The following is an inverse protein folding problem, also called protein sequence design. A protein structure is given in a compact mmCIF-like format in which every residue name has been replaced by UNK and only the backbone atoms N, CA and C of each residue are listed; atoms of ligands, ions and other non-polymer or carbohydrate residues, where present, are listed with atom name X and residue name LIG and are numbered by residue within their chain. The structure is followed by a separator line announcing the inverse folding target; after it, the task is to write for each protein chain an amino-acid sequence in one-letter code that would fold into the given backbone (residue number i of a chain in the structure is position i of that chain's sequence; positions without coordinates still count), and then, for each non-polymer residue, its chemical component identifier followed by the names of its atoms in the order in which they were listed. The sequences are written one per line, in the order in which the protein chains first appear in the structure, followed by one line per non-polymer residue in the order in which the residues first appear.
data_IF_964182070822
#
_entry.id   IF_964182070822
#
_cell.length_a   1.000
_cell.length_b   1.000
_cell.length_c   1.000
_cell.angle_alpha   90.00
_cell.angle_beta   90.00
_cell.angle_gamma   90.00
#
_symmetry.space_group_name_H-M   'P 1'
#
loop_
_entity.id
_entity.type
_entity.pdbx_description
1 polymer ?
#
# COMPACT_ATOMS: atom_id res chain seq x y z
N UNK A 1 9.15 50.54 -2.86
CA UNK A 1 7.78 51.10 -4.29
C UNK A 1 6.30 50.28 -3.42
N UNK A 2 5.41 50.75 -3.12
CA UNK A 2 4.25 51.00 -1.83
C UNK A 2 3.09 49.82 -2.51
N UNK A 3 3.69 48.32 -1.85
CA UNK A 3 2.39 47.32 -1.83
C UNK A 3 1.22 47.88 -0.79
N UNK A 4 1.60 49.00 0.43
CA UNK A 4 0.98 48.75 1.18
C UNK A 4 -0.61 49.65 0.83
N UNK A 5 -1.06 50.18 -0.08
CA UNK A 5 -1.85 50.79 -0.32
C UNK A 5 -3.25 50.50 -1.22
N UNK A 6 -2.90 48.68 -1.06
CA UNK A 6 -4.33 48.81 -2.46
C UNK A 6 -5.13 47.48 -1.25
N UNK A 7 -4.84 47.65 -0.04
CA UNK A 7 -5.73 46.51 0.73
C UNK A 7 -6.68 48.10 1.36
N UNK A 8 -7.01 49.53 1.56
CA UNK A 8 -7.57 50.48 2.07
C UNK A 8 -8.86 50.82 1.10
N UNK A 9 -9.10 50.83 -0.24
CA UNK A 9 -10.21 50.80 -0.19
C UNK A 9 -11.23 49.43 0.38
N UNK A 10 -11.68 49.88 1.02
CA UNK A 10 -13.11 49.21 1.70
C UNK A 10 -13.94 49.86 0.44
N UNK A 11 -14.83 49.02 -0.39
CA UNK A 11 -15.79 49.18 -1.26
C UNK A 11 -16.92 49.91 -0.15
N UNK A 12 -17.32 50.86 -0.46
CA UNK A 12 -18.90 50.77 0.46
C UNK A 12 -19.42 50.33 -0.41
N UNK A 13 -19.90 48.67 -0.16
CA UNK A 13 -20.95 48.10 -0.48
C UNK A 13 -22.28 49.22 -0.17
N UNK A 14 -22.72 49.99 -0.63
CA UNK A 14 -24.11 50.57 -0.40
C UNK A 14 -25.25 49.47 0.52
N UNK A 15 -25.47 49.79 1.13
CA UNK A 15 -27.13 49.26 1.64
C UNK A 15 -27.24 48.36 1.75
N UNK A 16 -26.54 46.89 1.61
CA UNK A 16 -27.61 45.45 2.11
C UNK A 16 -26.62 45.09 3.46
N UNK A 17 -27.48 45.15 4.56
CA UNK A 17 -27.06 44.71 5.92
C UNK A 17 -26.95 43.05 5.78
N UNK A 18 -25.63 43.11 5.74
CA UNK A 18 -24.95 41.23 6.40
C UNK A 18 -25.99 40.77 6.78
N UNK A 19 -26.47 39.38 6.02
CA UNK A 19 -27.44 38.66 6.62
C UNK A 19 -27.37 37.81 7.58
N UNK A 20 -27.96 37.66 8.40
CA UNK A 20 -26.88 36.93 10.04
C UNK A 20 -27.90 35.76 9.88
N UNK A 21 -27.43 35.08 9.99
CA UNK A 21 -27.65 33.16 10.63
C UNK A 21 -27.92 32.81 11.60
N UNK A 22 -28.79 32.31 12.41
CA UNK A 22 -28.57 31.65 13.73
C UNK A 22 -27.53 30.57 13.41
N UNK A 23 -26.52 30.63 14.23
CA UNK A 23 -25.67 29.96 14.15
C UNK A 23 -25.67 28.81 15.61
N UNK A 24 -25.40 27.30 15.57
CA UNK A 24 -25.59 27.14 16.46
C UNK A 24 -23.77 26.81 17.13
N UNK A 25 -23.77 27.49 18.32
CA UNK A 25 -22.06 27.63 18.74
C UNK A 25 -22.26 26.41 19.41
N UNK A 26 -23.13 25.76 19.91
CA UNK A 26 -22.62 24.38 20.74
C UNK A 26 -21.64 23.43 20.53
N UNK A 27 -21.40 23.12 18.96
CA UNK A 27 -20.06 22.28 18.48
C UNK A 27 -19.17 23.65 17.91
N UNK A 28 -18.87 24.19 18.61
CA UNK A 28 -17.95 25.61 18.60
C UNK A 28 -16.59 25.15 19.54
N UNK A 29 -15.70 24.45 18.49
CA UNK A 29 -14.33 23.94 19.20
C UNK A 29 -13.21 25.24 19.21
N UNK A 30 -12.58 26.42 20.44
CA UNK A 30 -11.62 26.30 20.15
C UNK A 30 -10.16 25.97 20.71
N UNK A 31 -9.43 25.70 19.34
CA UNK A 31 -8.01 24.42 19.52
C UNK A 31 -7.08 25.04 19.62
N UNK A 32 -5.79 25.15 19.74
CA UNK A 32 -4.57 25.46 19.41
C UNK A 32 -4.22 24.80 17.83
N UNK A 33 -2.57 25.11 17.26
CA UNK A 33 -2.43 24.64 16.44
C UNK A 33 -1.84 23.58 16.60
N UNK A 34 -2.44 22.45 15.41
CA UNK A 34 -1.54 21.26 15.71
C UNK A 34 0.00 20.93 15.51
N UNK A 35 -0.22 20.33 16.71
CA UNK A 35 1.56 20.12 17.21
C UNK A 35 1.56 18.59 17.74
N UNK A 36 1.92 17.36 16.51
CA UNK A 36 2.20 16.07 16.76
C UNK A 36 3.33 15.77 17.19
N UNK A 37 3.49 14.96 18.18
CA UNK A 37 4.90 14.04 18.87
C UNK A 37 5.54 13.67 17.60
N UNK A 38 7.16 13.75 17.16
CA UNK A 38 7.48 12.82 16.66
C UNK A 38 7.29 11.64 16.93
N UNK A 39 7.44 10.75 15.84
CA UNK A 39 7.44 9.35 16.28
C UNK A 39 7.85 8.66 15.03
N UNK A 40 9.26 7.41 15.40
CA UNK A 40 9.78 6.46 14.33
C UNK A 40 8.67 5.56 14.25
N UNK A 41 8.19 5.34 12.82
CA UNK A 41 7.16 4.25 12.77
C UNK A 41 7.48 3.10 11.74
N UNK A 42 7.86 2.40 12.94
CA UNK A 42 8.44 0.99 12.68
C UNK A 42 7.74 0.13 12.97
N UNK A 43 6.33 0.19 12.80
CA UNK A 43 4.89 -0.77 12.58
C UNK A 43 4.83 -1.33 10.71
N UNK A 44 4.26 -1.81 10.83
CA UNK A 44 3.30 -2.45 9.96
C UNK A 44 3.33 -1.53 8.72
N UNK A 45 3.30 -0.03 8.72
CA UNK A 45 2.76 0.94 8.10
C UNK A 45 1.56 1.85 8.83
N UNK A 46 1.03 3.06 8.86
CA UNK A 46 2.11 3.45 7.56
C UNK A 46 3.82 3.90 8.07
N UNK A 47 4.40 3.98 6.95
CA UNK A 47 5.93 4.53 7.74
C UNK A 47 6.33 5.78 7.32
N UNK A 48 7.39 6.51 8.30
CA UNK A 48 7.93 7.71 8.07
C UNK A 48 7.72 8.35 6.28
N UNK A 49 7.28 9.55 6.19
CA UNK A 49 7.03 10.23 4.99
C UNK A 49 8.43 10.81 4.64
N UNK A 50 9.13 10.74 3.64
CA UNK A 50 10.93 10.96 3.12
C UNK A 50 10.64 12.80 3.72
N UNK A 51 11.24 13.42 4.11
CA UNK A 51 11.17 14.80 4.21
C UNK A 51 11.31 15.33 2.64
N UNK A 52 11.70 14.97 1.82
CA UNK A 52 11.31 15.65 -0.03
C UNK A 52 9.66 15.54 -0.26
N UNK A 53 9.01 14.23 0.22
CA UNK A 53 7.68 14.03 0.40
C UNK A 53 7.04 15.10 1.11
N UNK A 54 7.19 15.14 2.46
CA UNK A 54 6.48 16.46 2.58
C UNK A 54 6.30 17.22 2.47
N UNK A 55 8.01 18.29 1.84
CA UNK A 55 7.98 19.01 0.94
C UNK A 55 6.92 19.13 -0.22
N UNK A 56 6.98 18.15 -0.99
CA UNK A 56 6.37 18.54 -2.17
C UNK A 56 4.67 18.68 -1.62
N UNK A 57 4.50 18.13 -0.55
CA UNK A 57 2.76 18.07 -0.13
C UNK A 57 2.52 19.96 0.20
N UNK A 58 3.70 20.36 0.68
CA UNK A 58 3.90 22.09 0.65
C UNK A 58 3.46 23.21 -0.16
N UNK A 59 3.63 21.99 -1.84
CA UNK A 59 3.55 22.84 -2.81
C UNK A 59 1.99 23.18 -3.30
N UNK A 60 2.22 24.68 -3.78
CA UNK A 60 0.32 25.30 -3.72
C UNK A 60 -0.43 24.28 -4.62
N UNK A 61 -1.37 24.24 -4.52
CA UNK A 61 -2.96 23.39 -5.06
C UNK A 61 -2.59 24.27 -6.83
N UNK A 62 -2.88 23.44 -7.61
CA UNK A 62 -3.01 24.15 -9.13
C UNK A 62 -4.42 22.71 -9.43
N UNK A 63 -5.17 23.76 -10.64
CA UNK A 63 -6.16 22.66 -10.84
C UNK A 63 -5.90 21.08 -11.60
N UNK A 64 -6.79 20.18 -10.93
CA UNK A 64 -7.12 18.74 -11.61
C UNK A 64 -6.75 18.56 -12.90
N UNK A 65 -6.61 19.15 -14.18
CA UNK A 65 -6.77 19.08 -15.41
C UNK A 65 -5.80 20.36 -16.04
N UNK A 66 -4.96 21.35 -15.01
CA UNK A 66 -3.74 21.72 -15.19
C UNK A 66 -2.98 21.16 -16.29
N UNK A 67 -2.63 21.60 -17.50
CA UNK A 67 -1.30 21.00 -17.80
C UNK A 67 -0.30 20.36 -16.87
N UNK A 68 0.56 21.54 -16.25
CA UNK A 68 1.61 20.84 -15.17
C UNK A 68 0.71 19.77 -14.50
N UNK A 69 -0.42 20.06 -13.69
CA UNK A 69 -0.58 18.81 -13.17
C UNK A 69 -0.71 17.37 -13.70
N UNK A 70 -1.30 17.33 -15.16
CA UNK A 70 -1.37 16.17 -15.88
C UNK A 70 0.18 15.78 -16.15
N UNK A 71 1.13 16.75 -16.40
CA UNK A 71 2.50 16.58 -16.23
C UNK A 71 3.23 15.79 -15.22
N UNK A 72 2.65 16.27 -13.96
CA UNK A 72 2.94 15.41 -12.71
C UNK A 72 2.13 13.76 -12.79
N UNK A 73 0.96 13.95 -13.56
CA UNK A 73 0.31 12.18 -13.65
C UNK A 73 1.19 11.49 -14.67
N UNK A 74 1.48 11.93 -15.79
CA UNK A 74 2.87 11.00 -16.69
C UNK A 74 3.66 10.53 -15.56
N UNK A 75 4.60 11.43 -15.06
CA UNK A 75 5.43 11.22 -14.52
C UNK A 75 5.34 9.71 -13.41
N UNK A 76 4.12 10.04 -12.63
CA UNK A 76 3.47 9.26 -11.62
C UNK A 76 3.53 7.48 -12.23
N UNK A 77 2.85 8.18 -13.64
CA UNK A 77 2.67 6.33 -14.06
C UNK A 77 4.04 5.91 -14.90
N UNK A 78 4.39 6.43 -15.82
CA UNK A 78 5.96 6.08 -15.89
C UNK A 78 6.98 5.41 -14.82
N UNK A 79 6.86 6.11 -13.82
CA UNK A 79 7.59 5.62 -12.57
C UNK A 79 7.48 4.48 -11.86
N UNK A 80 5.51 4.42 -11.89
CA UNK A 80 5.05 3.16 -11.57
C UNK A 80 5.64 1.89 -12.52
N UNK A 81 5.06 2.01 -13.38
CA UNK A 81 5.75 0.98 -14.12
C UNK A 81 7.06 0.89 -14.19
N UNK A 82 8.23 1.46 -13.94
CA UNK A 82 9.66 1.35 -13.36
C UNK A 82 9.56 0.81 -12.11
N UNK A 83 8.94 1.18 -11.05
CA UNK A 83 8.80 0.29 -10.11
C UNK A 83 8.36 -0.94 -9.92
N UNK A 84 7.23 -1.37 -10.61
CA UNK A 84 6.98 -2.88 -11.26
C UNK A 84 7.74 -3.29 -12.03
N UNK A 85 8.55 -2.96 -12.85
CA UNK A 85 9.43 -3.44 -13.97
C UNK A 85 8.44 -4.03 -14.93
N UNK A 86 6.90 -3.20 -15.55
CA UNK A 86 5.96 -3.20 -16.40
C UNK A 86 5.80 -2.62 -17.68
N UNK A 87 5.58 -2.77 -18.94
CA UNK A 87 4.91 -2.15 -20.11
C UNK A 87 3.46 -1.79 -19.97
N UNK A 88 2.67 -2.36 -18.93
CA UNK A 88 1.17 -2.00 -19.04
C UNK A 88 0.99 -0.19 -19.11
N UNK A 89 0.10 -0.25 -20.24
CA UNK A 89 -0.13 1.05 -20.39
C UNK A 89 -1.26 1.50 -19.12
N UNK A 90 -1.97 0.48 -18.64
CA UNK A 90 -3.24 0.86 -17.82
C UNK A 90 -2.24 0.65 -15.86
N UNK A 91 -2.03 1.63 -15.87
CA UNK A 91 -0.57 1.84 -14.80
C UNK A 91 -0.47 3.04 -14.05
N UNK A 92 -1.74 3.08 -13.03
CA UNK A 92 -1.97 4.58 -12.25
C UNK A 92 -2.47 4.67 -10.81
N UNK A 93 -2.49 5.48 -10.31
CA UNK A 93 -3.13 5.36 -8.45
C UNK A 93 -4.32 5.84 -8.62
N UNK A 94 -5.11 4.44 -7.87
CA UNK A 94 -6.33 5.25 -7.33
C UNK A 94 -6.11 6.37 -6.29
N UNK A 95 -7.45 7.07 -6.03
CA UNK A 95 -7.60 7.99 -5.47
C UNK A 95 -8.03 7.47 -4.30
N UNK A 96 -7.19 7.10 -3.23
CA UNK A 96 -7.77 6.14 -1.77
C UNK A 96 -6.35 5.70 -1.42
N UNK A 97 -6.76 4.58 -0.47
CA UNK A 97 -6.16 4.03 0.60
C UNK A 97 -5.24 3.02 -0.20
N UNK A 98 -4.57 1.77 0.11
CA UNK A 98 -4.60 0.68 -0.44
C UNK A 98 -5.91 -0.36 -0.23
N UNK A 99 -6.36 -0.33 0.30
CA UNK A 99 -7.63 -0.83 0.17
C UNK A 99 -8.69 -0.68 -1.08
N UNK A 100 -8.92 1.09 -1.19
CA UNK A 100 -9.16 0.96 -2.00
C UNK A 100 -9.15 0.78 -3.70
N UNK A 101 -7.40 0.53 -3.54
CA UNK A 101 -6.39 -0.24 -4.78
C UNK A 101 -7.07 -1.82 -4.73
N UNK A 102 -7.03 -2.41 -3.59
CA UNK A 102 -7.31 -3.89 -3.52
C UNK A 102 -9.18 -3.79 -4.15
N UNK A 103 -9.99 -3.25 -3.41
CA UNK A 103 -11.39 -3.17 -3.87
C UNK A 103 -11.84 -2.67 -5.41
N UNK A 104 -10.86 -2.06 -5.45
CA UNK A 104 -11.09 -1.45 -7.19
C UNK A 104 -10.62 -2.24 -8.06
N UNK A 105 -9.04 -3.22 -7.88
CA UNK A 105 -9.21 -4.53 -8.45
C UNK A 105 -10.23 -5.28 -8.72
N UNK A 106 -10.45 -6.13 -7.63
CA UNK A 106 -11.81 -6.80 -7.11
C UNK A 106 -12.89 -6.67 -8.26
N UNK A 107 -13.28 -5.23 -7.76
CA UNK A 107 -15.02 -4.40 -8.27
C UNK A 107 -14.54 -4.31 -9.59
N UNK A 108 -13.66 -3.96 -10.12
CA UNK A 108 -13.23 -4.30 -12.33
C UNK A 108 -13.15 -5.89 -12.42
N UNK A 109 -13.11 -6.45 -11.67
CA UNK A 109 -12.38 -7.65 -12.63
C UNK A 109 -13.56 -9.05 -12.29
N UNK A 110 -14.09 -8.97 -11.06
CA UNK A 110 -15.28 -10.42 -10.28
C UNK A 110 -16.50 -9.60 -11.23
N UNK A 111 -17.17 -10.75 -11.25
CA UNK A 111 -18.40 -10.98 -11.88
C UNK A 111 -19.09 -11.59 -10.92
N UNK A 112 -20.83 -11.44 -10.70
CA UNK A 112 -21.28 -12.57 -9.69
C UNK A 112 -21.18 -13.63 -9.97
N UNK A 113 -20.79 -14.89 -9.41
CA UNK A 113 -20.64 -16.18 -10.24
C UNK A 113 -19.02 -16.90 -10.65
N UNK A 114 -18.46 -15.48 -10.84
CA UNK A 114 -17.16 -15.76 -10.91
C UNK A 114 -16.15 -16.72 -10.01
N UNK A 115 -15.48 -17.93 -10.48
CA UNK A 115 -15.21 -18.32 -8.94
C UNK A 115 -13.57 -17.92 -9.17
N UNK A 116 -13.49 -17.26 -8.05
CA UNK A 116 -12.09 -16.59 -7.39
C UNK A 116 -11.53 -17.55 -6.30
N UNK A 117 -10.18 -18.29 -6.69
CA UNK A 117 -9.18 -19.14 -5.74
C UNK A 117 -8.40 -17.80 -5.51
N UNK A 118 -8.54 -17.63 -3.83
CA UNK A 118 -7.65 -17.02 -2.99
C UNK A 118 -6.81 -18.07 -1.82
N UNK A 119 -5.22 -17.33 -2.35
CA UNK A 119 -4.27 -17.44 -1.32
C UNK A 119 -4.40 -17.10 -0.24
N UNK A 120 -4.13 -17.83 0.90
CA UNK A 120 -4.56 -17.59 2.03
C UNK A 120 -3.49 -17.73 3.15
N UNK A 121 -2.15 -17.24 3.38
CA UNK A 121 -1.44 -17.37 4.59
C UNK A 121 -0.92 -16.11 5.72
N UNK A 122 -2.08 -15.23 5.91
CA UNK A 122 -2.36 -14.23 6.44
C UNK A 122 -4.01 -13.37 6.56
N UNK A 123 -3.65 -12.45 7.21
CA UNK A 123 -5.07 -11.35 7.56
C UNK A 123 -5.55 -10.88 6.09
N UNK A 124 -4.56 -10.58 5.35
CA UNK A 124 -4.42 -10.03 3.67
C UNK A 124 -5.10 -10.52 2.48
N UNK A 125 -4.66 -12.16 3.02
CA UNK A 125 -5.43 -13.16 2.21
C UNK A 125 -6.87 -13.32 2.67
N UNK A 126 -7.49 -13.19 4.32
CA UNK A 126 -8.87 -13.40 4.85
C UNK A 126 -9.52 -12.10 3.87
N UNK A 127 -8.93 -10.81 3.94
CA UNK A 127 -9.30 -9.68 3.58
C UNK A 127 -10.14 -9.84 1.59
N UNK A 128 -8.86 -10.83 1.12
CA UNK A 128 -9.27 -10.77 -0.11
C UNK A 128 -10.32 -11.64 -0.35
N UNK A 129 -10.72 -13.09 0.34
CA UNK A 129 -12.13 -13.59 0.63
C UNK A 129 -12.83 -13.01 0.77
N UNK A 130 -13.21 -12.19 1.96
CA UNK A 130 -14.19 -11.32 2.37
C UNK A 130 -14.31 -10.48 1.31
N UNK A 131 -13.65 -9.64 0.69
CA UNK A 131 -14.30 -8.25 -0.77
C UNK A 131 -14.53 -9.41 -1.84
N UNK A 132 -13.96 -10.46 -2.10
CA UNK A 132 -14.37 -11.07 -3.59
C UNK A 132 -15.70 -11.35 -3.32
N UNK A 133 -16.33 -12.10 -2.14
CA UNK A 133 -17.34 -12.44 -1.95
C UNK A 133 -18.43 -11.38 -1.87
N UNK A 134 -18.26 -10.44 -1.48
CA UNK A 134 -19.03 -9.17 -1.44
C UNK A 134 -19.42 -8.62 -2.81
N UNK A 135 -18.30 -9.01 -3.78
CA UNK A 135 -18.73 -8.53 -5.37
C UNK A 135 -19.43 -10.51 -6.02
N UNK A 136 -19.71 -10.99 -5.25
CA UNK A 136 -20.37 -11.79 -5.46
C UNK A 136 -19.61 -13.61 -6.57
N UNK A 137 -18.82 -13.02 -5.83
CA UNK A 137 -17.54 -14.31 -6.49
C UNK A 137 -18.40 -15.99 -5.49
N UNK A 138 -17.93 -16.88 -6.41
CA UNK A 138 -17.59 -18.52 -5.45
C UNK A 138 -16.05 -18.38 -5.16
N UNK A 139 -16.24 -18.20 -3.73
CA UNK A 139 -14.63 -17.87 -3.55
C UNK A 139 -14.16 -19.26 -3.09
N UNK A 140 -12.96 -19.62 -3.50
CA UNK A 140 -12.44 -20.84 -3.30
C UNK A 140 -11.18 -20.56 -2.24
N UNK A 141 -10.04 -21.27 -1.29
CA UNK A 141 -9.21 -20.93 -0.21
C UNK A 141 -8.05 -22.03 -1.11
N UNK A 142 -7.05 -21.23 -1.07
CA UNK A 142 -5.95 -22.40 -1.07
C UNK A 142 -4.81 -22.41 0.06
N UNK A 143 -4.69 -22.58 1.14
CA UNK A 143 -4.52 -22.30 2.65
C UNK A 143 -2.66 -22.84 2.94
N UNK A 144 -2.30 -21.56 4.10
CA UNK A 144 -1.31 -22.81 4.74
C UNK A 144 -1.32 -21.76 5.77
N UNK A 145 -0.47 -22.92 6.95
CA UNK A 145 -0.20 -22.00 8.59
C UNK A 145 0.03 -20.48 8.53
N UNK A 146 -0.05 -19.93 9.31
CA UNK A 146 0.48 -18.36 8.98
C UNK A 146 1.65 -18.36 9.04
N UNK A 147 2.54 -17.93 8.43
CA UNK A 147 3.85 -17.81 8.44
C UNK A 147 4.62 -18.64 7.44
N UNK A 148 4.24 -19.24 6.89
CA UNK A 148 4.10 -20.31 5.86
C UNK A 148 4.17 -19.71 4.59
N UNK A 149 4.08 -20.24 3.47
CA UNK A 149 4.06 -19.90 1.80
C UNK A 149 3.34 -20.93 0.97
N UNK A 150 2.97 -20.70 -0.24
CA UNK A 150 2.24 -21.74 -0.55
C UNK A 150 3.12 -22.22 -1.58
N UNK A 151 3.18 -24.17 -1.83
CA UNK A 151 4.03 -24.68 -3.16
C UNK A 151 3.29 -24.17 -4.41
N UNK A 152 3.81 -24.12 -5.22
CA UNK A 152 3.82 -24.23 -6.66
C UNK A 152 2.54 -25.67 -7.38
N UNK A 153 2.80 -27.11 -6.27
CA UNK A 153 1.77 -28.30 -6.16
C UNK A 153 0.28 -27.85 -5.48
N UNK A 154 0.46 -26.92 -3.69
CA UNK A 154 -0.63 -26.16 -3.59
C UNK A 154 -1.62 -25.60 -4.96
N UNK A 155 -0.64 -24.62 -5.18
CA UNK A 155 -1.72 -23.97 -5.83
C UNK A 155 -1.93 -24.57 -7.31
N UNK A 156 -1.01 -25.75 -8.15
CA UNK A 156 -1.74 -26.46 -9.26
C UNK A 156 -2.74 -27.15 -8.60
N UNK A 157 -2.64 -27.94 -7.92
CA UNK A 157 -3.83 -28.99 -7.06
C UNK A 157 -4.69 -27.86 -7.29
N UNK A 158 -5.41 -26.67 -6.29
CA UNK A 158 -6.08 -25.96 -6.15
C UNK A 158 -6.82 -25.13 -7.44
N UNK A 159 -6.27 -25.06 -8.53
CA UNK A 159 -6.32 -24.66 -9.84
C UNK A 159 -7.08 -26.17 -10.36
N UNK A 160 -6.36 -26.61 -10.47
CA UNK A 160 -7.28 -27.95 -10.93
C UNK A 160 -8.52 -28.28 -10.43
N UNK A 161 -8.71 -28.64 -9.14
CA UNK A 161 -9.63 -28.52 -8.45
C UNK A 161 -10.90 -27.36 -9.06
N UNK A 162 -10.50 -26.09 -8.51
CA UNK A 162 -11.48 -25.21 -8.63
C UNK A 162 -12.02 -24.69 -10.23
N UNK A 163 -10.79 -25.14 -11.09
CA UNK A 163 -10.91 -23.65 -12.28
C UNK A 163 -11.24 -22.51 -12.09
N UNK A 164 -10.59 -22.07 -11.40
CA UNK A 164 -11.06 -20.27 -10.88
C UNK A 164 -11.05 -19.24 -12.27
N UNK A 165 -11.46 -18.67 -12.09
CA UNK A 165 -11.53 -17.30 -13.49
C UNK A 165 -10.30 -16.62 -12.78
N UNK A 166 -10.20 -16.26 -11.91
CA UNK A 166 -9.00 -15.63 -10.84
C UNK A 166 -8.63 -16.50 -9.98
N UNK A 167 -6.95 -16.50 -9.37
CA UNK A 167 -6.02 -16.56 -8.65
C UNK A 167 -5.71 -15.42 -8.10
N UNK A 168 -5.70 -14.78 -6.53
CA UNK A 168 -5.31 -14.03 -6.16
C UNK A 168 -4.44 -13.92 -4.77
N UNK A 169 -3.33 -13.98 -5.08
CA UNK A 169 -2.46 -14.03 -4.11
C UNK A 169 -2.06 -12.66 -3.16
N UNK A 170 -1.39 -12.30 -2.07
CA UNK A 170 -0.74 -11.96 -1.56
C UNK A 170 0.68 -11.68 -1.03
N UNK A 171 1.53 -11.12 -2.11
CA UNK A 171 2.75 -11.35 -2.56
C UNK A 171 3.92 -11.18 -1.20
N UNK A 172 3.34 -9.98 -0.47
CA UNK A 172 4.26 -9.93 1.14
C UNK A 172 3.21 -9.83 1.98
N UNK A 173 2.66 -10.67 3.02
CA UNK A 173 1.79 -10.82 4.10
C UNK A 173 2.57 -10.40 5.18
N UNK A 174 1.67 -8.47 5.30
CA UNK A 174 2.20 -7.92 6.87
C UNK A 174 1.39 -8.22 7.42
N UNK A 175 0.72 -9.39 7.90
CA UNK A 175 0.35 -9.84 9.15
C UNK A 175 1.18 -11.06 9.75
N UNK A 176 1.88 -11.28 8.95
CA UNK A 176 3.02 -12.72 9.36
C UNK A 176 4.49 -11.96 9.00
N UNK A 177 4.80 -11.59 7.59
CA UNK A 177 5.97 -10.86 7.24
C UNK A 177 6.50 -12.08 6.29
N UNK A 178 5.58 -12.87 5.59
CA UNK A 178 6.13 -14.47 4.53
C UNK A 178 6.20 -13.06 3.40
N UNK A 179 6.86 -13.86 2.22
CA UNK A 179 7.01 -13.48 1.11
C UNK A 179 6.66 -14.66 0.23
N UNK A 180 5.39 -14.46 -0.49
CA UNK A 180 5.51 -15.66 -1.37
C UNK A 180 6.11 -15.57 -2.78
N UNK A 181 6.70 -16.81 -2.97
CA UNK A 181 7.51 -17.17 -4.44
C UNK A 181 6.62 -17.24 -5.37
N UNK A 182 6.95 -16.09 -6.32
CA UNK A 182 6.13 -15.83 -7.70
C UNK A 182 6.89 -17.22 -8.56
N UNK A 183 7.45 -17.52 -9.00
CA UNK A 183 8.05 -17.84 -10.11
C UNK A 183 7.41 -19.34 -10.61
N UNK A 184 6.78 -19.82 -11.76
CA UNK A 184 6.54 -20.45 -12.06
C UNK A 184 4.12 -20.58 -11.91
N UNK A 185 4.29 -19.17 -11.13
CA UNK A 185 2.32 -19.19 -10.57
C UNK A 185 2.03 -18.88 -11.73
N UNK A 186 2.05 -17.71 -12.63
CA UNK A 186 1.64 -17.66 -13.79
C UNK A 186 1.31 -19.08 -15.03
N UNK A 187 2.34 -19.38 -14.85
CA UNK A 187 2.55 -20.35 -16.25
C UNK A 187 1.52 -21.08 -15.89
N UNK A 188 1.42 -21.83 -14.94
CA UNK A 188 -0.04 -22.34 -13.95
C UNK A 188 -1.65 -21.75 -14.38
N UNK A 189 -1.63 -20.75 -14.14
CA UNK A 189 -2.93 -19.61 -14.14
C UNK A 189 -2.91 -19.45 -15.73
N UNK A 190 -1.89 -19.65 -16.44
CA UNK A 190 -2.15 -19.76 -18.04
C UNK A 190 -3.24 -20.79 -18.79
N UNK A 191 -2.21 -22.02 -18.19
CA UNK A 191 -2.84 -23.31 -18.53
C UNK A 191 -4.33 -23.71 -18.21
N UNK A 192 -4.88 -22.71 -17.33
CA UNK A 192 -5.93 -22.97 -16.31
C UNK A 192 -6.99 -21.76 -17.19
N UNK A 193 -6.05 -20.77 -18.21
CA UNK A 193 -7.29 -19.82 -18.28
C UNK A 193 -7.65 -18.89 -17.12
N UNK A 194 -6.89 -18.82 -15.99
CA UNK A 194 -6.77 -18.15 -15.04
C UNK A 194 -6.04 -16.59 -15.30
N UNK A 195 -6.72 -15.31 -14.26
CA UNK A 195 -6.47 -14.49 -14.14
C UNK A 195 -5.16 -14.55 -13.33
N UNK A 196 -3.91 -14.04 -12.65
CA UNK A 196 -2.80 -13.90 -11.76
C UNK A 196 -3.31 -12.39 -11.23
N UNK A 197 -3.84 -12.20 -9.78
CA UNK A 197 -3.72 -10.87 -9.49
C UNK A 197 -2.77 -11.23 -8.43
N UNK A 198 -2.07 -9.90 -7.35
CA UNK A 198 -1.51 -9.73 -6.54
C UNK A 198 -1.19 -9.00 -6.10
N UNK A 199 -1.24 -8.59 -4.65
CA UNK A 199 -1.17 -7.81 -3.94
C UNK A 199 0.21 -7.37 -3.64
N UNK A 200 0.16 -6.14 -3.93
CA UNK A 200 2.14 -5.49 -3.96
C UNK A 200 1.94 -4.33 -2.80
N UNK A 201 1.22 -4.64 -1.61
CA UNK A 201 1.10 -3.34 -0.89
C UNK A 201 2.45 -3.28 -0.03
N UNK A 202 3.05 -4.34 0.76
CA UNK A 202 3.81 -4.63 1.74
C UNK A 202 5.70 -4.46 0.44
N UNK A 203 5.59 -5.39 -0.92
CA UNK A 203 6.46 -5.68 -1.48
C UNK A 203 7.22 -4.24 -2.23
N UNK A 204 6.08 -3.36 -2.87
CA UNK A 204 6.70 -2.80 -3.73
C UNK A 204 7.63 -1.55 -3.37
N UNK A 205 8.51 -1.81 -4.20
CA UNK A 205 10.12 -0.47 -3.63
C UNK A 205 10.75 -1.35 -2.53
N UNK A 206 10.29 -2.55 -2.05
CA UNK A 206 11.45 -3.01 -0.90
C UNK A 206 11.08 -4.15 -0.80
N UNK A 207 10.91 -5.13 -2.03
CA UNK A 207 11.57 -6.61 -2.56
C UNK A 207 11.06 -6.33 -4.20
N UNK A 208 12.29 -7.11 -5.07
CA UNK A 208 11.97 -7.57 -6.31
C UNK A 208 10.69 -7.97 -6.58
N UNK A 209 9.89 -7.43 -7.67
CA UNK A 209 8.69 -7.25 -8.48
C UNK A 209 9.20 -6.98 -9.65
N UNK A 210 8.55 -8.07 -10.66
CA UNK A 210 8.73 -8.02 -12.07
C UNK A 210 7.51 -8.05 -12.66
N UNK A 211 6.41 -7.26 -13.36
CA UNK A 211 4.98 -8.03 -13.05
C UNK A 211 4.92 -8.16 -14.46
N UNK A 212 5.72 -8.33 -15.46
CA UNK A 212 6.10 -8.66 -16.77
C UNK A 212 6.68 -9.86 -16.97
N UNK A 213 7.70 -9.62 -16.51
CA UNK A 213 8.61 -11.39 -16.59
C UNK A 213 7.89 -12.46 -15.79
N UNK A 214 7.02 -11.91 -14.16
CA UNK A 214 5.93 -12.87 -13.68
C UNK A 214 4.69 -13.19 -14.82
N UNK A 215 4.64 -12.41 -15.73
CA UNK A 215 3.23 -12.52 -16.54
C UNK A 215 1.78 -12.26 -15.24
N UNK A 216 2.02 -11.33 -14.09
CA UNK A 216 0.84 -10.74 -13.86
C UNK A 216 -0.22 -10.07 -14.45
N UNK A 217 -1.15 -10.81 -14.25
CA UNK A 217 -2.54 -9.71 -15.14
C UNK A 217 -2.93 -8.31 -14.62
N UNK A 218 -2.85 -8.55 -12.76
CA UNK A 218 -3.60 -7.72 -12.57
C UNK A 218 -2.36 -7.12 -11.03
N UNK A 219 -2.09 -6.17 -10.28
CA UNK A 219 -1.18 -5.86 -9.40
C UNK A 219 -1.79 -4.88 -8.68
N UNK A 220 -2.02 -4.20 -6.80
CA UNK A 220 -2.05 -3.35 -6.81
C UNK A 220 -1.21 -3.21 -5.83
N UNK A 221 -1.23 -1.58 -4.60
CA UNK A 221 -0.16 -1.36 -4.00
C UNK A 221 -0.39 -0.04 -3.19
N UNK A 222 0.08 0.49 -2.68
CA UNK A 222 -0.07 1.89 -1.71
C UNK A 222 0.92 3.25 -1.59
N UNK A 223 0.79 4.06 -1.24
CA UNK A 223 2.10 4.88 -1.57
C UNK A 223 2.42 4.88 0.28
N UNK A 224 2.03 4.28 1.33
CA UNK A 224 2.42 4.08 2.64
C UNK A 224 3.31 3.64 3.18
N UNK A 225 4.02 2.47 2.21
CA UNK A 225 4.62 1.41 2.87
C UNK A 225 6.02 1.80 2.25
N UNK A 226 6.35 0.86 1.33
CA UNK A 226 7.99 1.37 0.33
C UNK A 226 8.02 2.65 0.26
N UNK A 227 7.17 2.91 -0.45
CA UNK A 227 6.88 4.42 -0.94
C UNK A 227 7.11 6.07 -0.33
N UNK A 228 7.21 5.39 1.13
CA UNK A 228 7.39 6.35 2.29
C UNK A 228 7.06 7.59 1.77
N UNK A 229 5.05 7.61 1.38
CA UNK A 229 3.96 8.44 1.12
C UNK A 229 3.25 8.44 2.32
N UNK A 230 2.25 9.67 2.97
CA UNK A 230 1.32 9.57 3.54
C UNK A 230 0.27 8.51 2.39
N UNK A 231 -0.42 8.22 3.12
CA UNK A 231 -1.97 7.14 2.79
C UNK A 231 -2.90 7.67 1.74
N UNK A 232 -3.05 7.86 1.02
CA UNK A 232 -4.60 8.53 -0.20
C UNK A 232 -4.12 8.55 -1.47
N UNK A 233 -3.08 7.64 -1.94
CA UNK A 233 -2.77 7.43 -3.60
C UNK A 233 -2.19 5.87 -3.22
N UNK A 234 -3.28 4.98 -4.19
CA UNK A 234 -2.84 3.90 -4.53
C UNK A 234 -2.42 2.97 -5.35
N UNK A 235 -1.31 2.92 -6.22
CA UNK A 235 -0.69 2.47 -7.39
C UNK A 235 -1.54 1.20 -7.13
N UNK A 236 -2.12 0.76 -9.21
CA UNK A 236 -2.70 -0.67 -9.77
C UNK A 236 -2.24 -0.38 -11.08
N UNK A 237 -2.40 -1.83 -11.14
CA UNK A 237 -1.52 -1.79 -12.99
C UNK A 237 -2.40 -3.31 -13.41
N UNK A 238 -3.32 -2.80 -14.74
CA UNK A 238 -3.98 -4.25 -15.41
C UNK A 238 -2.85 -4.29 -17.11
N UNK A 239 -3.00 -5.95 -17.29
CA UNK A 239 -2.54 -6.03 -18.12
C UNK A 239 -3.46 -6.01 -19.39
N UNK A 240 -3.07 -6.73 -20.59
CA UNK A 240 -4.09 -6.66 -21.89
C UNK A 240 -5.34 -7.90 -21.67
N UNK A 241 -4.83 -9.03 -20.47
CA UNK A 241 -5.58 -10.28 -20.23
C UNK A 241 -6.97 -9.46 -19.18
N UNK A 242 -5.92 -8.58 -18.24
CA UNK A 242 -7.32 -8.39 -17.37
C UNK A 242 -8.02 -7.02 -17.71
N UNK A 243 -7.61 -6.47 -18.87
CA UNK A 243 -8.32 -5.47 -19.63
C UNK A 243 -9.51 -6.15 -20.63
N UNK A 244 -9.03 -7.11 -20.97
CA UNK A 244 -10.10 -7.98 -22.02
C UNK A 244 -11.08 -8.68 -21.17
N UNK A 245 -10.62 -8.86 -19.88
CA UNK A 245 -12.18 -9.58 -19.02
C UNK A 245 -12.66 -8.38 -18.62
N UNK A 246 -12.32 -7.12 -18.37
CA UNK A 246 -12.80 -5.84 -17.76
C UNK A 246 -14.19 -5.64 -18.89
N UNK A 247 -13.77 -5.57 -20.60
CA UNK A 247 -14.34 -5.19 -21.68
C UNK A 247 -15.26 -6.17 -22.03
N UNK A 248 -15.33 -7.29 -21.64
CA UNK A 248 -16.25 -8.77 -21.69
C UNK A 248 -17.50 -8.45 -20.81
N UNK A 249 -16.95 -7.43 -19.94
CA UNK A 249 -17.93 -7.65 -18.47
C UNK A 249 -19.88 -7.55 -18.86
N UNK A 250 -20.49 -8.13 -18.48
CA UNK A 250 -21.64 -8.04 -18.93
C UNK A 250 -22.53 -7.04 -17.89
N UNK A 251 -22.12 -6.71 -16.78
CA UNK A 251 -22.54 -5.53 -16.14
C UNK A 251 -21.96 -4.53 -15.71
N UNK A 252 -22.12 -3.47 -15.52
CA UNK A 252 -21.57 -1.96 -15.16
C UNK A 252 -20.46 -2.61 -13.49
N UNK A 253 -19.42 -2.07 -13.36
CA UNK A 253 -18.81 -1.97 -12.10
C UNK A 253 -19.82 -1.17 -11.57
N UNK A 254 -19.89 -2.54 -10.22
CA UNK A 254 -20.89 -1.80 -8.97
C UNK A 254 -20.56 -0.77 -8.12
N UNK A 255 -19.30 -0.03 -8.39
CA UNK A 255 -19.04 1.06 -7.71
C UNK A 255 -18.38 1.79 -8.72
N UNK A 256 -19.39 2.88 -8.71
CA UNK A 256 -18.87 4.35 -10.05
C UNK A 256 -17.56 4.82 -9.98
N UNK A 257 -17.52 5.15 -8.51
CA UNK A 257 -15.60 5.56 -8.12
C UNK A 257 -14.45 4.81 -8.29
N UNK A 258 -14.81 3.25 -8.30
CA UNK A 258 -13.49 2.69 -8.60
C UNK A 258 -13.47 1.97 -10.01
N UNK A 259 -14.66 2.81 -10.48
CA UNK A 259 -15.00 2.01 -11.98
C UNK A 259 -13.73 2.34 -12.85
N UNK A 260 -13.21 1.58 -13.61
CA UNK A 260 -12.10 1.87 -14.46
C UNK A 260 -12.20 2.07 -15.82
N UNK A 261 -13.38 1.50 -16.18
CA UNK A 261 -13.97 1.94 -17.40
C UNK A 261 -13.74 3.31 -18.10
N UNK A 262 -14.15 4.39 -16.47
CA UNK A 262 -14.53 5.78 -16.96
C UNK A 262 -13.18 6.13 -16.10
N UNK A 263 -12.40 6.17 -15.19
CA UNK A 263 -11.18 6.24 -14.57
C UNK A 263 -10.32 6.77 -15.70
N UNK A 264 -9.98 5.33 -16.83
CA UNK A 264 -9.07 5.37 -18.08
C UNK A 264 -8.99 6.72 -18.36
N UNK A 265 -10.34 7.49 -19.01
CA UNK A 265 -10.34 8.68 -19.88
C UNK A 265 -9.53 9.89 -18.62
N UNK A 266 -9.23 10.03 -17.55
CA UNK A 266 -9.06 10.57 -16.80
C UNK A 266 -7.51 10.99 -16.82
N UNK A 267 -6.89 9.37 -16.64
CA UNK A 267 -5.72 8.95 -17.02
C UNK A 267 -5.20 8.89 -18.03
N UNK A 268 -5.66 8.30 -18.82
CA UNK A 268 -4.87 8.14 -20.36
C UNK A 268 -6.04 9.04 -21.67
N UNK A 269 -5.42 9.11 -22.79
CA UNK A 269 -5.83 9.95 -23.91
C UNK A 269 -5.11 11.38 -24.11
N UNK A 270 -5.44 11.63 -25.34
CA UNK A 270 -5.38 12.78 -25.90
C UNK A 270 -6.39 14.08 -25.40
N UNK A 271 -7.39 13.71 -24.99
CA UNK A 271 -7.68 15.23 -24.33
C UNK A 271 -8.52 13.81 -22.93
N UNK A 272 -8.54 14.66 -21.71
CA UNK A 272 -8.30 14.29 -20.68
C UNK A 272 -9.98 14.28 -19.99
N UNK A 273 -10.40 13.61 -19.83
CA UNK A 273 -11.69 14.05 -19.13
C UNK A 273 -11.69 13.80 -17.45
N UNK A 274 -12.87 15.00 -17.31
CA UNK A 274 -13.23 14.70 -15.83
C UNK A 274 -13.80 13.55 -15.23
N UNK A 275 -12.90 12.93 -14.35
CA UNK A 275 -13.62 11.99 -13.50
C UNK A 275 -14.00 12.31 -12.06
N UNK A 276 -13.15 12.84 -11.42
CA UNK A 276 -12.88 13.64 -9.87
C UNK A 276 -12.23 14.16 -9.78
N UNK A 277 -12.47 15.20 -8.47
CA UNK A 277 -11.21 15.75 -8.11
C UNK A 277 -9.63 15.22 -7.67
N UNK A 278 -8.87 15.07 -8.56
CA UNK A 278 -7.86 14.10 -7.72
C UNK A 278 -7.10 14.47 -6.27
N UNK A 279 -6.80 14.21 -5.28
CA UNK A 279 -5.84 14.49 -4.11
C UNK A 279 -4.64 14.95 -4.42
N UNK A 280 -4.66 16.54 -5.25
CA UNK A 280 -3.47 16.95 -5.84
C UNK A 280 -2.15 16.90 -4.88
N UNK A 281 -2.07 16.81 -3.40
CA UNK A 281 -1.33 16.75 -2.74
C UNK A 281 -0.76 15.53 -2.41
N UNK A 282 -1.84 14.60 -2.41
CA UNK A 282 -1.29 13.36 -2.77
C UNK A 282 -0.65 12.65 -3.76
N UNK A 283 -1.14 13.46 -4.79
CA UNK A 283 0.03 12.95 -6.24
C UNK A 283 1.08 13.44 -6.34
N UNK A 284 1.76 14.67 -5.76
CA UNK A 284 2.86 15.20 -5.24
C UNK A 284 3.63 14.28 -4.56
N UNK A 285 2.98 14.03 -3.14
CA UNK A 285 3.88 13.14 -2.72
C UNK A 285 4.03 12.10 -3.13
N UNK A 286 3.16 10.98 -3.89
CA UNK A 286 3.38 9.94 -4.50
C UNK A 286 4.40 10.24 -5.23
N UNK A 287 4.19 11.12 -6.37
CA UNK A 287 5.56 11.40 -7.43
C UNK A 287 6.56 11.69 -7.27
N UNK A 288 6.71 12.66 -5.79
CA UNK A 288 8.07 12.57 -4.89
C UNK A 288 8.29 11.42 -4.45
N UNK A 289 7.66 10.34 -3.94
CA UNK A 289 8.18 8.94 -3.39
C UNK A 289 8.53 8.04 -4.72
N UNK A 290 7.79 8.12 -5.59
CA UNK A 290 8.64 7.40 -6.85
C UNK A 290 9.73 7.52 -7.25
N UNK A 291 9.98 9.42 -7.07
CA UNK A 291 11.09 9.87 -8.03
C UNK A 291 12.69 9.30 -6.63
N UNK A 292 12.30 9.14 -6.29
CA UNK A 292 13.48 8.87 -4.66
C UNK A 292 13.59 7.12 -5.02
N UNK A 293 12.65 6.32 -5.14
CA UNK A 293 12.64 4.94 -5.82
C UNK A 293 13.77 5.32 -6.71
N UNK A 294 13.55 5.94 -8.07
CA UNK A 294 13.99 5.88 -9.09
C UNK A 294 15.53 6.24 -9.34
N UNK A 295 15.72 7.88 -8.17
CA UNK A 295 16.81 8.12 -7.99
C UNK A 295 17.98 6.70 -7.28
N UNK A 296 17.20 6.29 -6.39
CA UNK A 296 18.05 5.41 -5.48
C UNK A 296 18.80 4.46 -6.57
N UNK A 297 17.32 3.53 -7.42
CA UNK A 297 17.50 2.63 -8.21
C UNK A 297 16.92 1.53 -6.89
N UNK A 298 16.25 0.10 -8.01
CA UNK A 298 15.40 -0.64 -7.33
C UNK A 298 16.68 -1.56 -6.88
N UNK A 299 17.82 -2.22 -7.66
CA UNK A 299 18.82 -2.97 -7.19
C UNK A 299 19.37 -2.62 -5.70
N UNK A 300 20.04 -1.36 -5.31
CA UNK A 300 20.47 -0.64 -4.16
C UNK A 300 19.30 -0.42 -3.39
N UNK A 301 18.10 -0.34 -3.76
CA UNK A 301 16.93 0.12 -2.35
C UNK A 301 16.83 -1.66 -2.30
N UNK A 302 16.55 -2.53 -3.23
CA UNK A 302 16.18 -4.10 -2.35
C UNK A 302 17.62 -4.41 -1.34
N UNK A 303 18.60 -4.26 -2.50
CA UNK A 303 20.13 -4.62 -1.13
C UNK A 303 19.92 -3.71 0.25
N UNK A 304 19.25 -2.55 0.21
CA UNK A 304 19.24 -1.55 1.58
C UNK A 304 18.44 -1.87 2.14
N UNK A 305 17.25 -2.67 1.81
CA UNK A 305 15.71 -3.39 2.89
C UNK A 305 16.76 -4.68 3.11
N UNK A 306 17.39 -5.95 2.20
CA UNK A 306 17.66 -6.78 2.88
C UNK A 306 18.80 -6.39 3.81
N UNK A 307 19.62 -6.03 3.41
CA UNK A 307 21.10 -5.62 4.58
C UNK A 307 20.52 -5.09 6.00
N UNK A 308 19.70 -4.27 5.92
CA UNK A 308 18.90 -3.77 6.95
C UNK A 308 18.25 -5.11 7.57
N UNK A 309 17.46 -5.55 6.92
CA UNK A 309 16.22 -7.04 7.76
C UNK A 309 17.17 -7.80 8.10
N UNK A 310 18.44 -7.98 7.31
CA UNK A 310 19.50 -9.22 8.19
C UNK A 310 20.29 -8.81 9.13
N UNK A 311 20.80 -7.42 9.41
CA UNK A 311 21.12 -7.06 10.66
C UNK A 311 20.18 -6.57 11.82
N UNK A 312 18.75 -6.86 11.07
CA UNK A 312 17.96 -6.76 11.97
C UNK A 312 17.56 -8.45 12.63
N UNK A 313 17.56 -9.45 11.68
CA UNK A 313 16.90 -10.64 12.39
C UNK A 313 18.42 -11.13 12.76
N UNK A 314 19.63 -10.65 12.97
CA UNK A 314 21.08 -11.06 13.76
C UNK A 314 20.47 -10.64 15.06
N UNK A 315 20.23 -9.52 14.45
CA UNK A 315 20.13 -8.31 16.23
C UNK A 315 19.24 -9.10 17.44
N UNK A 316 18.10 -9.63 16.42
CA UNK A 316 16.79 -9.99 17.21
C UNK A 316 17.70 -11.25 17.55
N UNK A 317 18.18 -12.40 17.18
CA UNK A 317 18.75 -13.54 17.39
C UNK A 317 19.30 -13.61 18.45
N UNK A 318 20.17 -12.71 18.75
CA UNK A 318 21.45 -11.91 19.74
C UNK A 318 20.23 -11.46 21.00
N UNK A 319 19.64 -11.19 21.16
CA UNK A 319 18.52 -10.90 22.50
C UNK A 319 17.70 -12.04 22.78
N UNK A 320 18.02 -13.49 22.17
CA UNK A 320 16.99 -14.43 21.94
C UNK A 320 15.99 -14.66 21.69
N UNK A 321 15.35 -13.38 20.74
CA UNK A 321 14.05 -13.59 20.02
C UNK A 321 14.00 -14.03 18.97
N UNK A 322 12.63 -14.84 17.95
CA UNK A 322 12.64 -15.36 17.24
C UNK A 322 11.90 -14.40 16.46
N UNK A 323 11.76 -14.68 15.12
CA UNK A 323 11.18 -14.62 13.76
C UNK A 323 10.32 -15.51 13.59
N UNK A 324 8.75 -15.32 13.50
CA UNK A 324 7.62 -15.58 13.09
C UNK A 324 7.64 -17.01 12.12
N UNK A 325 8.34 -16.35 10.86
CA UNK A 325 8.45 -16.88 9.86
C UNK A 325 9.46 -17.67 9.75
N UNK A 326 9.63 -18.89 9.82
CA UNK A 326 11.03 -19.93 10.44
C UNK A 326 12.29 -19.70 9.43
N UNK A 327 11.66 -20.58 7.61
CA UNK A 327 12.47 -19.80 6.57
C UNK A 327 12.82 -18.45 6.35
N UNK A 328 14.16 -18.39 6.28
CA UNK A 328 14.65 -16.96 6.29
C UNK A 328 14.66 -16.42 4.72
N UNK A 329 14.83 -17.48 3.48
CA UNK A 329 14.34 -17.36 2.31
C UNK A 329 12.75 -16.76 2.37
N UNK A 330 11.77 -16.96 2.80
CA UNK A 330 10.77 -16.46 2.83
C UNK A 330 9.90 -15.40 4.04
N UNK A 331 11.16 -14.77 3.99
CA UNK A 331 10.73 -13.67 5.18
C UNK A 331 10.86 -12.44 4.13
N UNK A 332 10.13 -11.29 4.08
CA UNK A 332 9.74 -10.29 3.48
C UNK A 332 11.08 -9.00 4.29
N UNK A 333 11.79 -8.57 3.39
CA UNK A 333 13.00 -7.77 4.47
C UNK A 333 12.20 -5.87 4.89
N UNK A 334 10.59 -6.02 4.20
CA UNK A 334 10.22 -4.51 4.88
C UNK A 334 9.96 -4.73 6.05
N UNK A 335 9.43 -5.91 6.49
CA UNK A 335 8.67 -6.12 7.49
C UNK A 335 8.51 -8.22 8.58
N UNK A 336 9.31 -7.60 9.49
CA UNK A 336 9.46 -8.54 10.90
C UNK A 336 8.55 -8.31 11.68
N UNK A 337 8.11 -10.06 11.79
CA UNK A 337 7.35 -10.68 12.66
C UNK A 337 7.97 -11.30 13.78
N UNK A 338 8.00 -10.72 14.88
CA UNK A 338 9.11 -11.35 15.74
C UNK A 338 8.35 -11.77 17.16
N UNK A 339 8.07 -13.11 17.35
CA UNK A 339 7.28 -13.65 18.60
C UNK A 339 7.62 -13.42 19.66
N UNK A 340 6.79 -13.21 20.55
CA UNK A 340 6.86 -12.28 21.86
C UNK A 340 7.22 -13.56 22.84
N UNK A 341 8.08 -13.71 23.84
CA UNK A 341 8.63 -14.76 24.82
C UNK A 341 7.50 -14.75 25.81
N UNK A 342 7.16 -16.13 26.06
CA UNK A 342 6.79 -16.56 27.31
C UNK A 342 7.07 -15.48 28.56
N UNK A 343 5.58 -15.56 28.86
CA UNK A 343 5.29 -14.43 30.02
C UNK A 343 5.86 -12.98 29.97
N UNK A 344 6.05 -12.46 28.59
CA UNK A 344 6.51 -11.02 28.45
C UNK A 344 5.03 -10.21 27.59
N UNK A 345 4.29 -9.40 28.25
CA UNK A 345 3.51 -8.59 28.08
C UNK A 345 3.69 -7.74 26.47
N UNK A 346 3.26 -8.13 25.68
CA UNK A 346 3.49 -7.78 24.12
C UNK A 346 3.24 -6.08 24.26
N UNK A 347 1.94 -5.91 25.11
CA UNK A 347 1.53 -4.25 24.65
C UNK A 347 2.09 -3.41 26.21
N UNK A 348 3.08 -3.86 27.00
CA UNK A 348 3.77 -3.23 28.17
C UNK A 348 4.69 -2.50 27.42
N UNK A 349 5.37 -3.68 26.75
CA UNK A 349 7.00 -3.56 25.73
C UNK A 349 6.67 -2.54 24.50
N UNK A 350 5.65 -2.62 23.73
CA UNK A 350 5.30 -1.69 22.70
C UNK A 350 4.52 -0.94 23.48
N UNK A 351 4.38 -0.37 24.11
CA UNK A 351 3.82 0.85 25.01
C UNK A 351 5.22 1.60 25.73
N UNK A 352 6.18 0.75 26.31
CA UNK A 352 7.41 1.25 27.08
C UNK A 352 8.32 1.63 25.37
N UNK A 353 8.61 1.22 24.10
CA UNK A 353 9.43 1.87 23.28
C UNK A 353 8.18 2.84 22.69
N UNK A 354 7.18 2.66 22.54
CA UNK A 354 6.13 4.03 22.33
C UNK A 354 6.15 5.71 23.13
N UNK A 355 6.27 5.38 24.46
CA UNK A 355 7.00 6.51 25.37
C UNK A 355 8.03 6.79 25.86
N UNK A 356 8.95 6.04 25.90
CA UNK A 356 9.95 5.77 26.12
C UNK A 356 11.40 6.64 25.39
N UNK A 357 10.86 5.51 24.01
CA UNK A 357 11.98 6.22 23.02
C UNK A 357 11.27 6.61 21.44
N UNK A 358 9.99 7.04 21.62
CA UNK A 358 9.34 7.47 20.47
C UNK A 358 9.01 6.64 19.74
N UNK A 359 9.31 5.39 19.60
CA UNK A 359 9.03 4.27 18.67
C UNK A 359 7.45 3.10 18.95
N UNK A 360 7.52 3.33 17.47
CA UNK A 360 6.03 2.71 17.18
C UNK A 360 6.11 1.50 16.34
N UNK A 361 5.86 0.41 17.24
CA UNK A 361 5.64 -1.20 16.69
C UNK A 361 4.34 -1.21 16.81
N UNK A 362 3.72 -2.67 15.80
CA UNK A 362 2.10 -2.74 16.23
C UNK A 362 2.24 -4.64 16.43
N UNK A 363 1.46 -4.59 17.56
CA UNK A 363 0.97 -6.42 18.03
C UNK A 363 0.78 -7.16 16.14
N UNK A 364 0.39 -8.47 16.45
CA UNK A 364 -0.54 -9.26 15.68
C UNK A 364 -1.84 -8.86 15.16
N UNK A 365 -2.11 -9.49 14.16
CA UNK A 365 -3.60 -9.35 13.95
C UNK A 365 -4.28 -11.10 14.06
N UNK A 366 -5.27 -11.03 14.53
CA UNK A 366 -6.32 -12.23 14.34
C UNK A 366 -5.68 -13.67 15.10
N UNK A 367 -5.24 -14.62 14.80
CA UNK A 367 -4.82 -15.47 15.77
C UNK A 367 -3.22 -15.38 15.94
N UNK A 368 -2.36 -14.21 16.00
CA UNK A 368 -0.85 -13.91 16.17
C UNK A 368 -1.46 -12.55 17.21
N UNK A 369 -2.76 -12.00 17.44
CA UNK A 369 -3.30 -10.99 18.43
C UNK A 369 -2.18 -11.32 19.71
N UNK A 370 -1.43 -10.50 20.30
CA UNK A 370 -0.72 -10.60 21.62
C UNK A 370 0.66 -11.63 21.73
N UNK A 371 0.33 -12.02 20.46
CA UNK A 371 1.30 -13.31 20.06
C UNK A 371 3.26 -12.58 19.54
N UNK A 372 2.98 -11.89 19.05
CA UNK A 372 3.88 -10.83 17.85
C UNK A 372 4.32 -9.88 18.29
N UNK A 373 5.26 -9.41 17.78
CA UNK A 373 5.34 -7.61 17.41
C UNK A 373 5.41 -7.83 16.02
N UNK A 374 5.14 -6.81 15.06
CA UNK A 374 5.09 -6.23 13.57
C UNK A 374 6.56 -5.13 13.34
N UNK A 375 7.77 -5.67 13.03
CA UNK A 375 9.00 -4.42 12.76
C UNK A 375 8.31 -4.10 11.25
N UNK A 376 8.15 -3.31 10.85
CA UNK A 376 8.46 -2.63 9.66
C UNK A 376 9.75 -2.01 9.54
N UNK A 377 10.31 -1.95 8.30
CA UNK A 377 11.50 -1.53 7.79
C UNK A 377 11.12 -1.07 6.31
N UNK A 378 10.46 0.08 5.71
CA UNK A 378 9.70 0.10 4.94
C UNK A 378 10.15 1.16 4.40
N UNK A 379 11.17 1.67 2.82
CA UNK A 379 11.09 2.97 2.30
C UNK A 379 12.28 3.35 2.54
N UNK A 380 12.18 4.87 3.74
CA UNK A 380 12.77 5.77 4.31
C UNK A 380 13.41 5.17 5.51
N UNK A 381 12.24 4.82 6.26
CA UNK A 381 12.54 3.78 7.61
C UNK A 381 13.62 2.78 7.57
N UNK A 382 13.90 1.96 6.89
CA UNK A 382 14.98 0.68 5.83
C UNK A 382 16.36 1.19 6.00
N UNK A 383 17.16 1.99 7.27
CA UNK A 383 18.18 2.30 8.11
C UNK A 383 18.88 1.80 8.86
N UNK A 384 20.23 1.97 8.95
CA UNK A 384 21.12 0.78 9.63
C UNK A 384 20.69 1.29 11.50
N UNK A 385 20.80 2.76 11.68
CA UNK A 385 20.43 3.88 12.80
C UNK A 385 19.47 3.07 13.32
N UNK A 386 17.91 3.04 12.29
CA UNK A 386 16.50 2.97 13.09
C UNK A 386 16.50 1.48 13.69
N UNK A 387 17.59 0.49 12.98
CA UNK A 387 17.81 -0.86 13.50
C UNK A 387 18.70 -1.09 14.70
N UNK A 388 19.93 -0.17 14.84
CA UNK A 388 20.14 -0.39 15.84
C UNK A 388 19.47 0.46 17.22
N UNK A 389 19.01 1.51 17.00
CA UNK A 389 18.20 2.22 18.49
C UNK A 389 16.99 0.81 18.65
N UNK A 390 16.02 0.55 17.73
CA UNK A 390 15.30 -0.36 18.04
C UNK A 390 16.09 -1.56 18.93
N UNK A 391 17.10 -2.30 18.69
CA UNK A 391 17.57 -3.35 19.50
C UNK A 391 18.11 -3.10 20.63
N UNK A 392 18.88 -1.98 20.71
CA UNK A 392 19.05 -1.21 21.74
C UNK A 392 17.54 -0.99 22.51
N UNK A 393 16.97 -0.09 22.37
CA UNK A 393 15.43 -0.41 23.62
C UNK A 393 15.09 -1.61 23.22
N UNK A 394 14.96 -2.27 23.34
CA UNK A 394 14.47 -3.66 23.20
C UNK A 394 14.88 -4.51 24.27
N UNK A 395 16.60 -4.57 24.37
CA UNK A 395 17.74 -4.94 25.38
C UNK A 395 17.58 -4.51 26.65
N UNK A 396 17.17 -3.20 26.60
CA UNK A 396 16.95 -2.66 27.74
C UNK A 396 15.42 -2.76 28.40
N UNK A 397 14.05 -3.43 27.34
CA UNK A 397 12.85 -3.39 28.24
C UNK A 397 12.82 -4.59 28.22
N UNK A 398 13.36 -5.46 27.94
CA UNK A 398 13.31 -6.67 27.92
C UNK A 398 14.16 -7.84 29.22
#
# INVERSE_FOLDING_TARGET
LKIGQIWTKQAKIKGRAMKTYPVNEAHRLETGQLNMPPRLLLGPGPSNAHPRVLQAISNQQIGHLDPAFIGVMNDIQEMLRYTWQTSNPFTLPVSGTGSAAMEATLANLVEPGDVVLVGVIGYFGERLVDMAGRYGADVRRVERPWGEVLSLDDISQALDEHKPAILALVHAETSTGALQPMDGVAELCRAHNCLLLIDTVTSLATAPIFLDEWGVDAAYSCSQKGLSCPPGASPFSFNERALAKLDRRQGKVPNWYLDMTTLANYWDGKTRSYHHTAPINSMYALREGLRLVVEEGLNERWARHQANAELLWDGLAALGLSCHVKEPANRIPALTTVRVPDGVDAKAVAGRLLNEYNIEVAGGFGQLAGKVWRVGLMGFNSRKENVTLLLAALKEIL
#
